data_IF_799845969750
#
_entry.id   IF_799845969750
#
_cell.length_a   1.000
_cell.length_b   1.000
_cell.length_c   1.000
_cell.angle_alpha   90.00
_cell.angle_beta   90.00
_cell.angle_gamma   90.00
#
_symmetry.space_group_name_H-M   'P 1'
#
loop_
_entity.id
_entity.type
_entity.pdbx_description
1 polymer ?
#
# COMPACT_ATOMS: atom_id res chain seq x y z
N UNK A 1 -5.13 41.06 19.10
CA UNK A 1 -3.75 40.41 18.65
C UNK A 1 -3.95 38.86 18.88
N UNK A 2 -4.13 38.37 18.04
CA UNK A 2 -3.78 36.72 17.86
C UNK A 2 -4.29 36.45 16.52
N UNK A 3 -3.61 36.25 15.28
CA UNK A 3 -2.86 35.25 14.70
C UNK A 3 -3.78 33.80 14.51
N UNK A 4 -3.94 34.00 13.64
CA UNK A 4 -2.98 33.92 11.63
C UNK A 4 -2.72 32.78 11.61
N UNK A 5 -3.15 31.77 12.36
CA UNK A 5 -2.28 30.75 11.81
C UNK A 5 -3.04 28.86 11.38
N UNK A 6 -4.22 29.06 11.17
CA UNK A 6 -5.38 28.06 10.48
C UNK A 6 -5.31 28.17 8.95
N UNK A 7 -4.14 29.09 8.23
CA UNK A 7 -4.36 28.51 6.92
C UNK A 7 -3.34 28.08 6.51
N UNK A 8 -2.32 28.29 7.25
CA UNK A 8 -1.02 27.65 6.49
C UNK A 8 -1.25 26.32 6.42
N UNK A 9 -1.67 25.34 6.97
CA UNK A 9 -1.25 23.81 7.24
C UNK A 9 -1.94 23.13 5.87
N UNK A 10 -3.22 24.19 5.07
CA UNK A 10 -3.82 23.67 3.83
C UNK A 10 -3.31 23.82 2.66
N UNK A 11 -2.18 24.85 2.72
CA UNK A 11 -1.30 24.81 1.19
C UNK A 11 0.09 23.72 1.35
N UNK A 12 0.48 23.09 3.12
CA UNK A 12 1.41 21.82 2.94
C UNK A 12 0.97 20.65 2.09
N UNK A 13 -0.04 20.35 2.10
CA UNK A 13 -0.81 18.93 1.94
C UNK A 13 -1.61 18.74 0.86
N UNK A 14 -1.84 19.91 -0.29
CA UNK A 14 -1.77 19.62 -2.00
C UNK A 14 -0.66 19.01 -2.66
N UNK A 15 -1.63 17.41 -2.81
CA UNK A 15 -0.37 16.95 -4.32
C UNK A 15 -0.74 17.43 -5.39
N UNK A 16 -0.06 17.77 -5.67
CA UNK A 16 -0.04 17.72 -7.33
C UNK A 16 -0.83 17.06 -8.53
N UNK A 17 -1.61 17.40 -8.65
CA UNK A 17 -2.61 16.36 -9.27
C UNK A 17 -1.75 16.71 -10.96
N UNK A 18 -1.40 15.95 -11.73
CA UNK A 18 -1.19 16.45 -13.48
C UNK A 18 0.43 16.73 -13.14
N UNK A 19 1.11 16.14 -13.04
CA UNK A 19 2.98 16.34 -14.24
C UNK A 19 2.50 14.81 -15.05
N UNK A 20 1.66 14.80 -15.81
CA UNK A 20 2.03 13.85 -16.99
C UNK A 20 2.55 14.63 -17.88
N UNK A 21 3.54 14.13 -18.70
CA UNK A 21 4.08 13.87 -20.30
C UNK A 21 5.50 13.60 -21.06
N UNK A 22 5.72 12.70 -21.00
CA UNK A 22 6.22 11.89 -22.13
C UNK A 22 7.55 12.42 -22.57
N UNK A 23 8.77 12.07 -23.31
CA UNK A 23 9.72 11.57 -23.57
C UNK A 23 10.60 12.39 -24.23
N UNK A 24 11.89 12.69 -23.93
CA UNK A 24 12.99 12.89 -25.00
C UNK A 24 14.22 12.05 -25.07
N UNK A 25 14.46 10.98 -26.12
CA UNK A 25 15.75 10.53 -26.80
C UNK A 25 16.36 11.63 -27.63
N UNK A 26 17.58 11.85 -28.32
CA UNK A 26 18.39 11.82 -27.76
C UNK A 26 20.09 12.48 -27.62
N UNK A 27 21.21 12.26 -27.65
CA UNK A 27 22.29 12.60 -28.42
C UNK A 27 23.97 13.02 -27.32
N UNK A 28 24.44 11.68 -26.53
CA UNK A 28 25.43 11.72 -27.23
C UNK A 28 26.88 12.62 -26.90
N UNK A 29 27.60 12.12 -25.69
CA UNK A 29 29.30 12.73 -25.80
C UNK A 29 29.79 11.93 -25.41
N UNK A 30 30.78 10.70 -25.06
CA UNK A 30 31.76 10.33 -24.33
C UNK A 30 32.38 10.52 -23.19
N UNK A 31 32.37 9.31 -22.37
CA UNK A 31 33.18 9.11 -21.20
C UNK A 31 33.49 7.94 -21.01
N UNK A 32 34.17 7.12 -20.94
CA UNK A 32 34.39 5.51 -20.64
C UNK A 32 34.30 5.45 -18.72
N UNK A 33 33.52 5.67 -17.80
CA UNK A 33 33.66 5.43 -16.27
C UNK A 33 32.91 4.38 -16.41
N UNK A 34 33.75 3.22 -15.92
CA UNK A 34 33.16 2.20 -14.80
C UNK A 34 31.80 2.51 -14.03
N UNK A 35 30.91 1.35 -15.45
CA UNK A 35 29.75 0.85 -14.38
C UNK A 35 30.34 -0.54 -14.12
N UNK A 36 30.52 -0.79 -12.17
CA UNK A 36 28.85 -0.84 -11.72
C UNK A 36 28.88 -0.54 -10.59
N UNK A 37 28.73 0.14 -9.63
CA UNK A 37 28.12 -0.02 -8.35
C UNK A 37 26.53 0.15 -8.10
N UNK A 38 26.21 0.36 -6.92
CA UNK A 38 25.33 -0.51 -6.36
C UNK A 38 23.73 -0.04 -7.00
N UNK A 39 22.72 -0.79 -7.65
CA UNK A 39 21.30 -0.46 -8.13
C UNK A 39 21.05 -0.57 -6.72
N UNK A 40 20.08 0.77 -5.95
CA UNK A 40 19.16 0.41 -5.44
C UNK A 40 18.16 -0.14 -5.04
N UNK A 41 18.29 -0.50 -4.14
CA UNK A 41 17.70 -1.50 -2.81
C UNK A 41 16.87 -0.35 -2.30
N UNK A 42 16.13 0.74 -2.73
CA UNK A 42 15.57 1.73 -1.94
C UNK A 42 13.99 1.42 -2.24
N UNK A 43 13.27 0.30 -2.60
CA UNK A 43 11.77 0.26 -2.71
C UNK A 43 11.55 -1.11 -1.69
N UNK A 44 12.29 -0.95 -0.48
CA UNK A 44 12.09 -1.96 0.70
C UNK A 44 11.46 -1.17 2.02
N UNK A 45 11.58 0.21 2.50
CA UNK A 45 11.54 1.06 3.48
C UNK A 45 10.25 1.75 3.64
N UNK A 46 9.53 1.79 3.05
CA UNK A 46 8.28 2.12 3.33
C UNK A 46 6.66 0.97 3.68
N UNK A 47 7.26 0.07 3.58
CA UNK A 47 5.77 -1.40 3.95
C UNK A 47 6.62 -1.34 5.63
N UNK A 48 7.12 -0.90 6.21
CA UNK A 48 7.52 -1.62 7.70
C UNK A 48 6.32 -0.60 8.66
N UNK A 49 6.17 0.46 8.27
CA UNK A 49 5.60 1.49 9.34
C UNK A 49 4.18 1.74 9.64
N UNK A 50 3.64 0.18 9.26
CA UNK A 50 2.00 -0.24 9.56
C UNK A 50 2.11 -1.05 10.51
N UNK A 51 3.45 -1.64 11.45
CA UNK A 51 3.47 -2.46 12.01
C UNK A 51 2.66 -2.78 13.83
N UNK A 52 2.79 -1.16 13.85
CA UNK A 52 2.69 -1.56 15.13
C UNK A 52 1.35 -0.23 15.24
N UNK A 53 0.51 -0.05 14.87
CA UNK A 53 -0.27 0.79 15.93
C UNK A 53 -2.03 -0.29 16.01
N UNK A 54 -1.84 -0.72 17.38
CA UNK A 54 -2.27 -1.56 17.97
C UNK A 54 -2.23 -2.97 17.43
N UNK A 55 -2.08 -3.49 19.07
CA UNK A 55 -2.61 -5.21 19.39
C UNK A 55 -4.36 -5.72 19.08
N UNK A 56 -4.82 -4.61 18.33
CA UNK A 56 -5.92 -5.13 17.72
C UNK A 56 -6.14 -6.54 17.45
N UNK A 57 -7.21 -7.38 17.66
CA UNK A 57 -7.07 -8.93 17.44
C UNK A 57 -7.05 -8.67 16.15
N UNK A 58 -6.46 -10.05 15.48
CA UNK A 58 -6.73 -10.74 13.94
C UNK A 58 -7.81 -11.95 14.01
N UNK A 59 -8.19 -11.40 13.17
CA UNK A 59 -9.39 -12.83 12.26
C UNK A 59 -8.52 -13.67 10.85
N UNK A 60 -8.63 -14.43 11.23
CA UNK A 60 -8.01 -15.33 9.80
C UNK A 60 -9.42 -15.67 8.88
N UNK A 61 -8.65 -15.49 7.59
CA UNK A 61 -9.91 -15.69 6.65
C UNK A 61 -9.22 -16.54 5.40
N UNK A 62 -9.93 -17.46 5.07
CA UNK A 62 -9.34 -18.14 3.94
C UNK A 62 -10.60 -17.99 2.83
N UNK A 63 -9.22 -18.00 1.64
CA UNK A 63 -10.18 -17.79 0.00
C UNK A 63 -10.78 -18.54 -0.76
N UNK A 64 -11.79 -18.97 -1.09
CA UNK A 64 -12.04 -20.37 -1.84
C UNK A 64 -12.27 -20.40 -3.42
N UNK A 65 -12.23 -19.57 -4.08
CA UNK A 65 -12.08 -18.98 -5.19
C UNK A 65 -10.86 -19.01 -5.88
N UNK A 66 -10.82 -19.66 -7.24
CA UNK A 66 -9.65 -20.42 -7.89
C UNK A 66 -8.74 -19.79 -8.02
N UNK A 67 -8.71 -18.14 -8.29
CA UNK A 67 -7.75 -17.09 -8.65
C UNK A 67 -7.37 -15.78 -7.39
N UNK A 68 -5.84 -15.08 -8.05
CA UNK A 68 -6.03 -14.08 -6.86
C UNK A 68 -6.98 -13.19 -6.42
N UNK A 69 -6.95 -13.12 -4.83
CA UNK A 69 -8.06 -11.95 -4.86
C UNK A 69 -7.29 -10.48 -3.50
N UNK A 70 -7.59 -9.33 -3.92
CA UNK A 70 -6.90 -8.70 -3.57
C UNK A 70 -7.82 -7.52 -2.87
N UNK A 71 -8.15 -7.55 -1.40
CA UNK A 71 -9.14 -6.33 -0.40
C UNK A 71 -8.76 -5.26 -0.28
N UNK A 72 -9.17 -4.23 -0.29
CA UNK A 72 -8.64 -3.02 0.76
C UNK A 72 -9.56 -3.16 1.80
N UNK A 73 -9.17 -3.23 3.04
CA UNK A 73 -10.04 -2.65 4.43
C UNK A 73 -10.86 -1.97 4.25
N UNK A 74 -11.67 -1.78 4.65
CA UNK A 74 -12.17 -0.61 4.61
C UNK A 74 -12.28 0.36 6.13
N UNK A 75 -11.92 -0.13 6.95
CA UNK A 75 -11.87 0.62 8.44
C UNK A 75 -10.12 0.71 8.25
N UNK A 76 -9.24 -0.07 7.90
CA UNK A 76 -7.50 0.44 8.15
C UNK A 76 -7.07 0.69 6.61
N UNK A 77 -7.49 0.86 5.74
CA UNK A 77 -7.02 0.79 4.20
C UNK A 77 -5.88 -0.05 3.56
N UNK A 78 -5.25 -1.39 4.54
CA UNK A 78 -4.62 -2.36 5.07
C UNK A 78 -5.13 -3.31 3.32
N UNK A 79 -4.02 -4.08 2.69
CA UNK A 79 -4.44 -4.55 1.31
C UNK A 79 -4.18 -5.85 1.85
N UNK A 80 -5.13 -6.53 1.90
CA UNK A 80 -5.11 -8.53 2.15
C UNK A 80 -5.20 -9.37 0.56
N UNK A 81 -4.11 -9.58 0.67
CA UNK A 81 -3.93 -10.56 -0.69
C UNK A 81 -3.64 -11.90 -0.56
N UNK A 82 -5.16 -12.84 -1.26
CA UNK A 82 -5.20 -14.16 -1.09
C UNK A 82 -4.76 -14.68 -2.50
N UNK A 83 -3.88 -15.51 -2.71
CA UNK A 83 -3.22 -15.81 -3.81
C UNK A 83 -3.89 -17.10 -4.57
N UNK A 84 -5.10 -17.71 -4.07
CA UNK A 84 -5.90 -18.28 -4.71
C UNK A 84 -6.57 -19.61 -3.60
N UNK A 85 -7.40 -20.45 -3.94
CA UNK A 85 -8.26 -21.37 -3.45
C UNK A 85 -7.50 -21.53 -2.10
N UNK A 86 -7.79 -22.21 -0.45
CA UNK A 86 -7.03 -22.34 0.25
C UNK A 86 -6.36 -21.41 0.81
N UNK A 87 -6.04 -20.25 0.16
CA UNK A 87 -5.21 -19.06 0.86
C UNK A 87 -5.90 -18.58 2.20
N UNK A 88 -4.71 -18.46 3.10
CA UNK A 88 -5.48 -17.96 4.54
C UNK A 88 -4.58 -16.41 4.90
N UNK A 89 -5.42 -15.25 5.30
CA UNK A 89 -4.81 -14.59 5.46
C UNK A 89 -5.40 -13.80 6.85
N UNK A 90 -4.58 -13.49 7.89
CA UNK A 90 -4.71 -12.77 8.84
C UNK A 90 -5.37 -11.24 8.31
N UNK A 91 -6.62 -10.95 9.02
CA UNK A 91 -7.16 -9.80 8.55
C UNK A 91 -7.47 -8.77 10.33
N UNK A 92 -7.22 -7.64 10.14
CA UNK A 92 -7.27 -6.46 11.11
C UNK A 92 -8.88 -6.84 11.32
N UNK A 93 -9.07 -7.04 12.92
CA UNK A 93 -10.39 -7.34 13.34
C UNK A 93 -11.26 -6.19 13.10
N UNK A 94 -10.93 -4.79 12.80
CA UNK A 94 -11.61 -3.73 12.48
C UNK A 94 -12.11 -3.81 11.14
N UNK A 95 -11.68 -4.83 10.11
CA UNK A 95 -12.03 -4.90 8.82
C UNK A 95 -12.72 -5.91 8.52
N UNK A 96 -12.84 -7.31 9.43
CA UNK A 96 -13.26 -8.72 9.77
C UNK A 96 -15.17 -8.74 9.32
N UNK A 97 -15.63 -7.78 9.81
CA UNK A 97 -17.19 -7.78 9.36
C UNK A 97 -17.17 -7.35 8.00
N UNK A 98 -16.83 -6.40 7.25
CA UNK A 98 -16.92 -6.15 6.12
C UNK A 98 -15.81 -7.37 5.07
N UNK A 99 -15.32 -7.85 5.56
CA UNK A 99 -14.63 -8.90 4.41
C UNK A 99 -15.60 -10.34 4.70
N UNK A 100 -16.11 -10.68 6.34
CA UNK A 100 -17.14 -11.87 5.99
C UNK A 100 -18.16 -11.58 5.24
N UNK A 101 -18.32 -10.19 4.93
CA UNK A 101 -19.64 -10.59 3.79
C UNK A 101 -19.39 -10.67 2.18
N UNK A 102 -18.16 -10.93 2.17
CA UNK A 102 -17.57 -11.32 0.90
C UNK A 102 -17.98 -12.85 0.47
N UNK A 103 -18.64 -13.54 -0.52
CA UNK A 103 -18.68 -14.38 -0.84
C UNK A 103 -17.96 -15.67 -0.94
N UNK A 104 -16.60 -15.00 -1.55
CA UNK A 104 -15.39 -15.98 -1.77
C UNK A 104 -14.23 -16.03 -0.32
N UNK A 105 -14.99 -15.63 0.82
CA UNK A 105 -14.02 -14.99 2.09
C UNK A 105 -14.81 -16.21 3.42
N UNK A 106 -14.02 -16.84 3.98
CA UNK A 106 -14.83 -17.34 5.12
C UNK A 106 -13.61 -17.38 5.88
N UNK A 107 -14.16 -17.20 7.41
CA UNK A 107 -13.69 -16.64 9.00
C UNK A 107 -13.19 -18.15 9.26
N UNK A 108 -12.03 -18.17 9.69
CA UNK A 108 -11.70 -19.60 10.74
C UNK A 108 -11.88 -18.70 11.83
N UNK A 109 -12.43 -19.31 12.81
CA UNK A 109 -12.17 -19.38 14.03
C UNK A 109 -11.24 -19.15 14.92
#
# INVERSE_FOLDING_TARGET
MCCGSKRLDAARNAAPAYAQAAPRTPRETAGPATLSGPTDSAAAAATAAAVQRGARGSAVFVHDGAGELVVTGKSTGRRYRFTGRGARVAVDALDAPALAMLDKLRRLA
#
